data_IF_250833948623
#
_entry.id   IF_250833948623
#
_cell.length_a   1.000
_cell.length_b   1.000
_cell.length_c   1.000
_cell.angle_alpha   90.00
_cell.angle_beta   90.00
_cell.angle_gamma   90.00
#
_symmetry.space_group_name_H-M   'P 1'
#
loop_
_entity.id
_entity.type
_entity.pdbx_description
1 polymer ?
#
# COMPACT_ATOMS: atom_id res chain seq x y z
N UNK A 1 -42.69 21.67 -68.32
CA UNK A 1 -43.38 20.45 -68.97
C UNK A 1 -43.36 19.08 -68.12
N UNK A 2 -44.74 19.03 -67.78
CA UNK A 2 -45.20 18.24 -66.74
C UNK A 2 -45.50 16.78 -67.02
N UNK A 3 -45.53 15.79 -65.88
CA UNK A 3 -46.42 14.74 -66.13
C UNK A 3 -44.43 13.51 -65.34
N UNK A 4 -44.96 12.11 -64.73
CA UNK A 4 -46.36 11.84 -64.37
C UNK A 4 -45.48 10.83 -62.73
N UNK A 5 -46.41 10.80 -61.85
CA UNK A 5 -47.11 9.77 -61.06
C UNK A 5 -46.93 8.10 -61.24
N UNK A 6 -46.55 7.83 -59.65
CA UNK A 6 -47.60 6.62 -59.04
C UNK A 6 -46.48 5.29 -59.23
N UNK A 7 -46.08 4.75 -58.31
CA UNK A 7 -46.83 4.22 -56.66
C UNK A 7 -46.59 3.32 -56.49
N UNK A 8 -46.61 2.57 -54.99
CA UNK A 8 -46.80 0.88 -54.56
C UNK A 8 -45.16 0.18 -54.70
N UNK A 9 -44.97 -1.36 -54.33
CA UNK A 9 -45.87 -1.30 -52.98
C UNK A 9 -44.97 -2.16 -52.04
N UNK A 10 -45.03 -2.41 -50.66
CA UNK A 10 -44.42 -3.12 -49.17
C UNK A 10 -43.51 -4.21 -49.83
N UNK A 11 -42.63 -4.55 -49.30
CA UNK A 11 -42.20 -5.81 -48.90
C UNK A 11 -41.25 -5.44 -47.41
N UNK A 12 -42.18 -6.48 -46.63
CA UNK A 12 -41.77 -6.86 -45.04
C UNK A 12 -41.18 -8.48 -45.29
N UNK A 13 -39.90 -8.36 -44.70
CA UNK A 13 -39.36 -9.47 -44.30
C UNK A 13 -38.94 -8.89 -43.11
N UNK A 14 -39.32 -10.20 -41.63
CA UNK A 14 -39.09 -10.27 -40.90
C UNK A 14 -38.04 -11.29 -40.86
N UNK A 15 -36.99 -11.50 -40.75
CA UNK A 15 -36.11 -12.95 -40.21
C UNK A 15 -35.50 -12.28 -38.96
N UNK A 16 -36.28 -13.90 -38.07
CA UNK A 16 -35.45 -13.79 -36.60
C UNK A 16 -34.28 -14.73 -36.78
N UNK A 17 -33.87 -14.04 -36.12
CA UNK A 17 -32.02 -15.10 -35.03
C UNK A 17 -31.78 -16.08 -35.84
N UNK A 18 -30.34 -16.13 -36.04
CA UNK A 18 -29.23 -16.94 -35.75
C UNK A 18 -27.96 -16.31 -35.45
N UNK A 19 -27.51 -17.02 -33.99
CA UNK A 19 -26.30 -16.81 -33.74
C UNK A 19 -25.25 -16.62 -34.29
N UNK A 20 -23.88 -15.93 -34.55
CA UNK A 20 -22.79 -16.43 -34.52
C UNK A 20 -22.13 -15.55 -33.78
N UNK A 21 -20.57 -15.96 -32.86
CA UNK A 21 -19.98 -14.82 -32.94
C UNK A 21 -19.00 -13.83 -33.00
N UNK A 22 -19.00 -12.50 -33.17
CA UNK A 22 -18.04 -11.12 -33.46
C UNK A 22 -17.77 -10.49 -32.09
N UNK A 23 -16.69 -10.50 -31.68
CA UNK A 23 -16.14 -9.61 -30.59
C UNK A 23 -16.34 -8.21 -31.06
N UNK A 24 -17.36 -7.44 -31.03
CA UNK A 24 -17.23 -5.98 -30.99
C UNK A 24 -16.78 -5.41 -29.72
N UNK A 25 -15.25 -4.77 -29.66
CA UNK A 25 -14.76 -4.19 -28.75
C UNK A 25 -15.80 -2.89 -27.86
N UNK A 26 -16.93 -2.90 -27.33
CA UNK A 26 -16.90 -2.02 -26.59
C UNK A 26 -15.73 -1.03 -26.18
N UNK A 27 -15.76 0.19 -26.24
CA UNK A 27 -15.03 1.64 -25.99
C UNK A 27 -15.07 1.24 -24.17
N UNK A 28 -13.62 1.28 -23.22
CA UNK A 28 -13.56 1.32 -22.01
C UNK A 28 -14.98 2.53 -22.08
N UNK A 29 -15.97 1.94 -21.44
CA UNK A 29 -16.81 3.13 -20.21
C UNK A 29 -15.62 3.85 -19.27
N UNK A 30 -16.11 5.30 -19.32
CA UNK A 30 -15.21 5.99 -18.47
C UNK A 30 -15.69 5.87 -17.18
N UNK A 31 -14.64 5.38 -16.58
CA UNK A 31 -13.99 4.80 -15.03
C UNK A 31 -15.03 5.99 -14.14
N UNK A 32 -16.19 5.72 -13.76
CA UNK A 32 -17.21 6.11 -12.70
C UNK A 32 -15.69 6.71 -11.48
N UNK A 33 -15.37 7.80 -11.30
CA UNK A 33 -15.18 7.87 -9.92
C UNK A 33 -15.75 7.57 -8.66
N UNK A 34 -15.00 6.35 -7.92
CA UNK A 34 -15.65 6.05 -6.88
C UNK A 34 -15.76 7.47 -6.10
N UNK A 35 -17.36 7.92 -5.47
CA UNK A 35 -17.02 9.00 -4.04
C UNK A 35 -16.44 8.22 -2.92
N UNK A 36 -15.94 8.74 -2.20
CA UNK A 36 -15.73 8.33 -0.87
C UNK A 36 -16.73 7.69 -0.34
N UNK A 37 -17.96 8.13 -0.63
CA UNK A 37 -19.16 7.13 0.26
C UNK A 37 -19.17 5.80 -0.24
N UNK A 38 -18.58 5.42 -1.64
CA UNK A 38 -18.85 3.95 -2.08
C UNK A 38 -18.03 2.94 -0.92
N UNK A 39 -16.74 3.81 -0.18
CA UNK A 39 -16.11 2.91 0.52
C UNK A 39 -16.71 2.39 1.63
N UNK A 40 -16.48 0.81 1.93
CA UNK A 40 -16.95 0.23 3.10
C UNK A 40 -17.09 0.53 4.10
N UNK A 41 -18.04 0.14 5.32
CA UNK A 41 -17.74 0.74 6.74
C UNK A 41 -16.70 0.53 7.24
N UNK A 42 -15.84 -0.83 6.78
CA UNK A 42 -14.70 -1.04 7.48
C UNK A 42 -13.04 -0.37 6.80
N UNK A 43 -13.59 -0.07 5.76
CA UNK A 43 -12.35 0.80 4.90
C UNK A 43 -12.54 2.15 5.61
N UNK A 44 -13.80 2.55 6.18
CA UNK A 44 -14.24 3.91 6.40
C UNK A 44 -13.11 3.59 7.80
N UNK A 45 -13.56 3.27 8.66
CA UNK A 45 -13.40 2.48 9.97
C UNK A 45 -11.45 3.02 10.30
N UNK A 46 -11.16 1.90 9.20
CA UNK A 46 -9.44 2.18 9.12
C UNK A 46 -8.88 3.42 8.85
N UNK A 47 -9.29 4.54 7.83
CA UNK A 47 -8.89 5.54 7.94
C UNK A 47 -9.11 6.58 9.02
N UNK A 48 -10.31 6.40 9.62
CA UNK A 48 -10.48 7.25 11.17
C UNK A 48 -9.63 6.90 12.16
N UNK A 49 -9.25 5.20 12.19
CA UNK A 49 -8.42 4.64 12.82
C UNK A 49 -6.91 4.95 12.83
N UNK A 50 -7.06 5.80 11.21
CA UNK A 50 -5.42 6.18 11.32
C UNK A 50 -5.38 7.34 11.01
N UNK A 51 -6.08 8.34 11.06
CA UNK A 51 -6.13 9.04 11.57
C UNK A 51 -5.75 9.77 13.09
N UNK A 52 -6.62 8.76 13.75
CA UNK A 52 -6.20 8.96 15.55
C UNK A 52 -4.71 8.55 15.66
N UNK A 53 -4.19 7.89 14.91
CA UNK A 53 -2.96 7.26 15.18
C UNK A 53 -2.03 8.30 14.77
N UNK A 54 -1.99 9.37 13.27
CA UNK A 54 -1.56 10.47 13.48
C UNK A 54 -1.51 11.48 14.49
N UNK A 55 -2.87 11.84 15.17
CA UNK A 55 -3.04 12.55 16.60
C UNK A 55 -1.80 12.34 17.60
N UNK A 56 -2.14 10.58 18.12
CA UNK A 56 -0.87 9.93 18.82
C UNK A 56 0.39 10.58 18.41
N UNK A 57 1.19 10.29 16.68
CA UNK A 57 1.78 10.67 16.64
C UNK A 57 2.72 11.96 17.10
N UNK A 58 1.90 13.02 16.81
CA UNK A 58 1.72 14.44 16.97
C UNK A 58 2.03 14.75 18.64
N UNK A 59 1.43 13.97 19.15
CA UNK A 59 1.19 14.64 20.89
C UNK A 59 2.46 13.54 21.34
N UNK A 60 3.03 12.05 21.02
CA UNK A 60 4.12 11.60 21.13
C UNK A 60 5.30 12.29 20.89
N UNK A 61 5.59 13.26 19.73
CA UNK A 61 6.56 14.29 18.90
C UNK A 61 6.78 15.27 20.46
N UNK A 62 5.35 15.94 20.44
CA UNK A 62 5.29 17.28 21.42
C UNK A 62 5.65 17.21 22.89
N UNK A 63 5.20 15.72 23.17
CA UNK A 63 5.48 15.38 24.39
C UNK A 63 7.44 15.02 24.68
N UNK A 64 7.74 14.55 24.09
CA UNK A 64 8.99 14.28 23.65
C UNK A 64 9.87 15.71 23.44
N UNK A 65 9.68 16.35 23.05
CA UNK A 65 10.00 18.04 21.92
C UNK A 65 9.93 18.99 23.35
N UNK A 66 11.33 19.65 23.59
CA UNK A 66 11.56 20.52 24.82
C UNK A 66 10.74 21.95 24.34
N UNK A 67 9.85 23.20 24.95
CA UNK A 67 9.24 23.66 25.12
C UNK A 67 9.93 24.75 23.60
N UNK A 68 11.15 25.24 23.90
CA UNK A 68 11.44 25.89 23.09
C UNK A 68 11.53 25.39 21.21
N UNK A 69 11.71 24.36 20.98
CA UNK A 69 11.97 23.32 19.91
C UNK A 69 10.21 22.89 19.40
N UNK A 70 9.04 23.12 20.51
CA UNK A 70 7.95 22.61 19.86
C UNK A 70 7.22 23.14 18.80
N UNK A 71 7.33 24.19 18.47
CA UNK A 71 6.75 25.00 17.41
C UNK A 71 7.64 24.19 15.87
N UNK A 72 9.14 23.95 15.93
CA UNK A 72 9.26 23.67 15.12
C UNK A 72 9.34 21.94 14.79
N UNK A 73 9.30 21.41 15.71
CA UNK A 73 8.88 19.92 15.74
C UNK A 73 7.26 19.60 14.97
N UNK A 74 6.18 20.42 15.62
CA UNK A 74 4.32 20.65 15.59
C UNK A 74 4.66 21.06 13.81
N UNK A 75 5.39 21.60 13.42
CA UNK A 75 5.74 22.50 12.05
C UNK A 75 6.19 20.86 11.25
N UNK A 76 6.80 20.21 11.47
CA UNK A 76 7.76 19.58 10.78
C UNK A 76 6.91 17.74 10.92
N UNK A 77 6.15 17.48 11.96
CA UNK A 77 5.28 16.30 12.06
C UNK A 77 3.83 16.41 11.21
N UNK A 78 3.31 17.82 11.36
CA UNK A 78 2.45 18.30 10.43
C UNK A 78 2.46 17.84 9.26
N UNK A 79 3.81 18.58 8.45
CA UNK A 79 4.08 18.19 7.23
C UNK A 79 3.81 16.41 6.27
N UNK A 80 4.80 15.84 7.13
CA UNK A 80 4.62 14.09 7.15
C UNK A 80 3.21 13.91 6.96
N UNK A 81 2.44 14.40 8.26
CA UNK A 81 0.90 13.50 8.51
C UNK A 81 0.09 14.30 7.12
N UNK A 82 0.12 15.65 6.56
CA UNK A 82 -0.70 15.96 5.87
C UNK A 82 -0.39 15.03 4.19
N UNK A 83 0.92 15.15 3.98
CA UNK A 83 1.51 13.92 2.66
C UNK A 83 0.75 12.80 3.18
N UNK A 84 0.69 12.13 4.07
CA UNK A 84 0.28 10.74 4.06
C UNK A 84 -1.46 10.87 4.26
N UNK A 85 -2.13 11.46 4.73
CA UNK A 85 -3.63 11.99 4.61
C UNK A 85 -3.79 12.39 3.00
N UNK A 86 -3.16 12.95 2.37
CA UNK A 86 -3.26 13.12 0.78
C UNK A 86 -3.07 12.26 -0.37
N UNK A 87 -2.58 11.41 0.41
CA UNK A 87 -2.08 9.97 -0.22
C UNK A 87 -2.93 8.93 0.14
N UNK A 88 -3.24 8.71 1.25
CA UNK A 88 -4.62 7.91 1.62
C UNK A 88 -5.98 9.12 0.63
N UNK A 89 -6.27 9.82 0.86
CA UNK A 89 -7.42 10.42 -0.04
C UNK A 89 -7.17 10.63 -1.17
N UNK A 90 -6.24 10.75 -2.11
CA UNK A 90 -6.16 9.97 -3.44
C UNK A 90 -6.57 8.81 -3.90
N UNK A 91 -6.08 7.76 -2.90
CA UNK A 91 -6.13 6.26 -3.12
C UNK A 91 -7.66 5.81 -3.03
N UNK A 92 -8.27 6.50 -1.80
CA UNK A 92 -9.34 5.84 -1.74
C UNK A 92 -10.49 6.91 -2.86
N UNK A 93 -9.90 8.35 -3.14
CA UNK A 93 -11.04 8.94 -4.50
C UNK A 93 -10.77 8.03 -5.73
N UNK A 94 -9.71 7.41 -5.83
CA UNK A 94 -9.33 6.65 -7.16
C UNK A 94 -9.95 5.21 -7.10
N UNK A 95 -10.59 4.56 -5.73
CA UNK A 95 -11.28 3.45 -6.09
C UNK A 95 -10.17 2.32 -5.61
N UNK A 96 -8.94 2.72 -5.77
CA UNK A 96 -8.09 1.40 -5.53
C UNK A 96 -7.99 0.95 -4.33
N UNK A 97 -8.41 0.30 -4.04
CA UNK A 97 -8.62 -0.78 -3.00
C UNK A 97 -7.67 -1.25 -2.18
N UNK A 98 -6.38 -1.61 -3.38
CA UNK A 98 -5.18 -2.57 -2.94
C UNK A 98 -4.48 -0.85 -2.94
N UNK A 99 -4.08 -0.15 -3.35
CA UNK A 99 -3.32 1.37 -2.88
C UNK A 99 -3.87 1.72 -1.37
N UNK A 100 -5.12 1.80 -1.62
CA UNK A 100 -5.70 2.27 0.06
C UNK A 100 -4.88 1.62 1.08
N UNK A 101 -5.66 0.15 0.99
CA UNK A 101 -5.16 -0.88 1.59
C UNK A 101 -3.64 -0.67 2.04
N UNK A 102 -2.69 -0.45 1.32
CA UNK A 102 -1.03 -0.85 1.27
C UNK A 102 -0.50 0.59 2.38
N UNK A 103 -1.45 1.96 1.72
CA UNK A 103 -1.04 2.74 2.41
C UNK A 103 -1.51 3.10 3.67
N UNK A 104 -2.75 2.71 4.12
CA UNK A 104 -2.63 2.69 5.67
C UNK A 104 -2.43 1.51 6.29
N UNK A 105 -2.00 0.62 5.45
CA UNK A 105 -1.30 -0.40 6.48
C UNK A 105 0.77 0.05 6.79
N UNK A 106 0.84 0.79 5.71
CA UNK A 106 2.78 1.63 5.30
C UNK A 106 2.44 2.96 6.32
N UNK A 107 1.44 3.20 6.42
CA UNK A 107 1.46 4.51 7.63
C UNK A 107 1.44 4.29 9.13
N UNK A 108 0.43 3.07 9.27
CA UNK A 108 0.19 2.66 10.47
C UNK A 108 1.54 2.26 11.49
N UNK A 109 2.19 1.64 10.23
CA UNK A 109 3.63 0.75 10.71
C UNK A 109 4.68 1.92 10.76
N UNK A 110 4.27 3.24 9.93
CA UNK A 110 4.98 4.22 10.28
C UNK A 110 4.93 4.67 11.53
N UNK A 111 3.76 5.35 12.07
CA UNK A 111 3.44 5.53 13.11
C UNK A 111 3.63 4.81 14.40
N UNK A 112 3.40 3.59 14.22
CA UNK A 112 3.82 2.78 15.68
C UNK A 112 5.42 2.53 15.41
N UNK A 113 6.28 3.19 14.77
CA UNK A 113 7.64 3.10 14.87
C UNK A 113 7.87 3.98 15.80
N UNK A 114 7.36 5.23 15.15
CA UNK A 114 7.41 6.77 15.78
C UNK A 114 7.53 6.68 17.28
N UNK A 115 5.79 6.41 17.61
CA UNK A 115 5.32 6.42 18.97
C UNK A 115 6.65 5.52 19.63
N UNK A 116 6.99 4.61 19.50
CA UNK A 116 8.07 3.76 20.07
C UNK A 116 8.96 3.95 20.00
N UNK A 117 9.90 4.98 19.25
CA UNK A 117 10.73 5.06 19.10
C UNK A 117 11.85 5.89 20.86
N UNK A 118 12.72 5.87 21.06
CA UNK A 118 13.37 7.11 21.65
C UNK A 118 13.02 8.26 21.67
N UNK A 119 12.86 8.96 22.40
CA UNK A 119 11.64 10.46 22.11
C UNK A 119 12.63 11.41 21.51
N UNK A 120 13.92 11.31 21.73
CA UNK A 120 14.87 12.27 21.52
C UNK A 120 15.45 11.58 19.69
N UNK A 121 14.62 11.13 18.90
CA UNK A 121 14.91 10.27 17.59
C UNK A 121 13.10 10.34 17.19
N UNK A 122 12.55 10.76 18.16
CA UNK A 122 10.99 10.27 17.12
C UNK A 122 10.46 11.10 15.90
N UNK A 123 11.40 12.28 16.24
CA UNK A 123 11.19 13.08 14.59
C UNK A 123 12.03 12.70 13.60
N UNK A 124 13.22 12.36 13.64
CA UNK A 124 13.89 11.46 12.70
C UNK A 124 13.40 10.36 12.50
N UNK A 125 13.08 9.34 13.63
CA UNK A 125 12.14 7.84 12.79
C UNK A 125 10.63 8.59 12.07
N UNK A 126 10.33 9.46 12.40
CA UNK A 126 8.98 9.64 11.56
C UNK A 126 9.71 10.42 10.05
N UNK A 127 10.50 11.01 10.21
CA UNK A 127 11.08 11.58 8.54
C UNK A 127 11.42 10.18 7.70
N UNK A 128 12.24 9.58 8.37
CA UNK A 128 12.65 8.23 7.53
C UNK A 128 11.43 7.24 7.27
N UNK A 129 10.70 7.16 8.07
CA UNK A 129 9.07 6.23 8.24
C UNK A 129 8.42 6.49 7.17
N UNK A 130 7.89 7.21 7.39
CA UNK A 130 6.75 8.40 6.52
C UNK A 130 7.37 8.23 5.26
N UNK A 131 8.70 9.27 5.04
CA UNK A 131 8.71 8.91 3.44
C UNK A 131 9.03 7.35 2.90
N UNK A 132 9.46 6.95 3.60
CA UNK A 132 9.54 5.39 3.09
C UNK A 132 7.72 4.89 2.81
N UNK A 133 7.13 5.29 3.60
CA UNK A 133 5.63 4.76 3.11
C UNK A 133 4.88 5.68 1.87
N UNK A 134 5.21 7.13 1.39
CA UNK A 134 4.95 7.67 0.74
C UNK A 134 5.66 7.81 -0.20
N UNK A 135 6.70 6.31 -0.32
CA UNK A 135 7.75 6.14 -1.80
C UNK A 135 6.32 5.44 -2.63
N UNK A 136 7.10 5.65 -3.76
CA UNK A 136 5.70 5.13 -4.98
C UNK A 136 5.86 3.52 -4.33
N UNK A 137 3.61 3.84 -4.85
CA UNK A 137 3.52 2.32 -4.86
C UNK A 137 4.56 1.23 -5.74
N UNK A 138 4.98 0.31 -5.70
CA UNK A 138 5.32 -0.77 -6.46
C UNK A 138 4.31 -1.08 -7.38
N UNK A 139 2.80 -0.98 -7.84
CA UNK A 139 2.08 -1.26 -8.34
C UNK A 139 1.84 -0.34 -9.46
N UNK A 140 3.08 1.12 -9.33
CA UNK A 140 3.12 2.02 -10.00
C UNK A 140 4.39 1.92 -10.73
N UNK A 141 5.27 1.27 -10.98
CA UNK A 141 6.35 0.73 -10.91
C UNK A 141 6.88 1.83 -12.38
N UNK A 142 6.85 2.79 -12.96
CA UNK A 142 7.65 3.02 -14.21
C UNK A 142 8.77 2.05 -14.63
N UNK A 143 9.04 1.84 -15.99
CA UNK A 143 9.85 0.88 -16.66
C UNK A 143 11.31 0.52 -15.71
N UNK A 144 11.48 0.81 -14.56
CA UNK A 144 12.87 1.08 -13.76
C UNK A 144 13.80 0.31 -13.48
N UNK A 145 13.10 -0.89 -12.77
CA UNK A 145 13.54 -2.29 -12.18
C UNK A 145 12.26 -3.01 -11.49
N UNK A 146 12.20 -4.08 -12.89
CA UNK A 146 11.07 -5.32 -12.51
C UNK A 146 11.23 -6.03 -10.98
N UNK A 147 12.59 -6.26 -10.71
CA UNK A 147 12.86 -7.43 -10.15
C UNK A 147 12.97 -6.65 -8.69
N UNK A 148 13.06 -5.58 -8.46
CA UNK A 148 12.94 -4.37 -7.23
C UNK A 148 11.27 -4.54 -7.04
N UNK A 149 10.62 -4.06 -7.87
CA UNK A 149 9.63 -4.07 -7.79
C UNK A 149 8.36 -5.36 -7.49
N UNK A 150 8.42 -6.56 -8.17
CA UNK A 150 8.25 -7.46 -7.90
C UNK A 150 8.25 -7.76 -6.56
N UNK A 151 9.46 -7.76 -5.50
CA UNK A 151 9.99 -8.68 -4.81
C UNK A 151 8.88 -7.43 -3.58
N UNK A 152 9.45 -6.09 -4.06
CA UNK A 152 8.29 -4.88 -2.66
C UNK A 152 6.69 -5.18 -2.53
N UNK A 153 6.30 -5.85 -4.09
CA UNK A 153 5.48 -6.46 -4.18
C UNK A 153 4.90 -7.54 -3.48
N UNK A 154 5.79 -8.23 -3.68
CA UNK A 154 5.59 -9.79 -2.91
C UNK A 154 5.69 -9.65 -1.55
N UNK A 155 6.81 -8.92 -0.98
CA UNK A 155 7.09 -8.62 0.71
C UNK A 155 5.82 -7.84 1.32
N UNK A 156 5.24 -6.93 0.27
CA UNK A 156 4.03 -6.14 0.89
C UNK A 156 2.85 -7.25 1.21
N UNK A 157 2.44 -8.21 0.03
CA UNK A 157 1.93 -9.18 -0.37
C UNK A 157 1.56 -10.01 1.15
N UNK A 158 2.79 -10.41 1.44
CA UNK A 158 3.25 -11.24 2.62
C UNK A 158 2.73 -11.03 4.25
N UNK A 159 3.20 -9.37 4.02
CA UNK A 159 2.65 -8.53 5.63
C UNK A 159 1.12 -8.42 5.58
N UNK A 160 0.48 -8.10 4.54
CA UNK A 160 -0.82 -8.09 3.94
C UNK A 160 -1.48 -9.58 4.73
N UNK A 161 -0.95 -10.23 4.20
CA UNK A 161 -1.55 -12.15 4.40
C UNK A 161 -0.76 -12.36 6.09
N UNK A 162 -0.03 -11.90 6.97
CA UNK A 162 -0.02 -11.66 8.11
C UNK A 162 -1.23 -10.90 9.18
N UNK A 163 -1.10 -9.49 8.17
CA UNK A 163 -2.74 -8.71 8.48
C UNK A 163 -4.02 -9.50 8.71
N UNK A 164 -4.09 -9.69 7.82
CA UNK A 164 -5.49 -10.55 7.32
C UNK A 164 -5.51 -11.56 8.23
N UNK A 165 -4.53 -12.48 8.38
CA UNK A 165 -4.87 -13.44 9.37
C UNK A 165 -4.87 -13.33 10.52
N UNK A 166 -4.42 -12.29 10.99
CA UNK A 166 -4.17 -11.85 12.36
C UNK A 166 -5.17 -12.24 13.61
N UNK A 167 -5.58 -12.31 14.49
CA UNK A 167 -6.33 -12.05 15.58
C UNK A 167 -6.47 -11.13 16.40
N UNK A 168 -7.49 -10.70 16.71
CA UNK A 168 -7.93 -9.56 17.32
C UNK A 168 -6.76 -8.76 18.60
N UNK A 169 -6.32 -10.22 19.34
CA UNK A 169 -5.35 -10.14 20.06
C UNK A 169 -3.65 -9.59 19.46
N UNK A 170 -3.78 -10.42 18.36
CA UNK A 170 -2.02 -10.03 17.73
C UNK A 170 -2.49 -8.37 16.98
N UNK A 171 -3.25 -7.65 16.37
CA UNK A 171 -3.61 -6.89 16.39
C UNK A 171 -3.50 -5.68 17.22
N UNK A 172 -4.18 -6.07 18.12
CA UNK A 172 -3.58 -5.33 19.68
C UNK A 172 -1.97 -5.31 20.04
N UNK A 173 -1.23 -6.23 19.81
CA UNK A 173 -0.02 -6.56 20.13
C UNK A 173 1.17 -5.20 19.30
N UNK A 174 0.73 -5.58 17.98
CA UNK A 174 1.46 -4.46 16.80
C UNK A 174 1.75 -3.10 17.79
N UNK A 175 0.27 -2.27 17.65
CA UNK A 175 0.19 -1.23 18.39
C UNK A 175 1.38 -1.38 19.56
N UNK A 176 1.72 -2.17 20.29
CA UNK A 176 2.17 -2.85 21.48
C UNK A 176 3.93 -2.62 21.28
N UNK A 177 4.12 -3.66 20.68
CA UNK A 177 5.70 -4.40 20.41
C UNK A 177 6.72 -3.76 19.12
N UNK A 178 5.77 -3.15 18.21
CA UNK A 178 6.68 -2.92 16.97
C UNK A 178 7.40 -3.96 16.27
N UNK A 179 7.26 -4.60 16.32
CA UNK A 179 7.97 -6.24 15.97
C UNK A 179 7.54 -6.61 14.31
N UNK A 180 6.10 -6.03 13.99
CA UNK A 180 5.79 -6.44 12.59
C UNK A 180 6.29 -4.73 11.94
N UNK A 181 6.00 -3.83 12.20
CA UNK A 181 6.86 -2.53 12.05
C UNK A 181 8.30 -2.77 11.64
N UNK A 182 9.27 -3.21 12.41
CA UNK A 182 10.52 -3.36 12.33
C UNK A 182 10.76 -4.02 11.34
N UNK A 183 10.05 -5.41 10.96
CA UNK A 183 10.12 -6.33 10.52
C UNK A 183 10.15 -5.93 9.06
N UNK A 184 9.07 -5.51 8.65
CA UNK A 184 8.67 -4.61 7.19
C UNK A 184 9.58 -3.09 7.25
N UNK A 185 9.94 -2.56 8.10
CA UNK A 185 10.99 -1.46 8.14
C UNK A 185 12.08 -1.82 7.55
N UNK A 186 12.84 -2.67 8.49
CA UNK A 186 14.08 -3.53 7.69
C UNK A 186 14.10 -4.14 6.25
N UNK A 187 12.94 -5.16 6.44
CA UNK A 187 12.59 -5.59 5.18
C UNK A 187 13.15 -4.67 3.86
N UNK A 188 12.05 -3.50 3.70
CA UNK A 188 12.25 -2.74 2.91
C UNK A 188 13.72 -1.90 2.84
N UNK A 189 13.99 -1.36 4.36
CA UNK A 189 15.64 -1.00 4.35
C UNK A 189 16.80 -1.59 3.56
N UNK A 190 16.61 -2.84 4.04
CA UNK A 190 17.58 -4.03 3.49
C UNK A 190 17.93 -3.46 1.98
N UNK A 191 16.63 -3.74 1.47
CA UNK A 191 16.26 -3.73 -0.01
C UNK A 191 16.91 -2.28 -0.70
N UNK A 192 16.36 -1.22 -0.06
CA UNK A 192 16.63 -0.27 -1.04
C UNK A 192 18.48 0.26 -0.71
N UNK A 193 19.04 0.10 0.58
CA UNK A 193 20.24 -0.22 0.82
C UNK A 193 20.89 -0.63 -0.45
N UNK A 194 20.57 -1.99 -0.74
CA UNK A 194 21.56 -2.82 -1.34
C UNK A 194 21.74 -1.58 -2.93
N UNK A 195 20.16 -1.63 -3.58
CA UNK A 195 20.40 -0.79 -4.68
C UNK A 195 21.32 0.65 -4.72
N UNK A 196 21.29 1.66 -3.17
CA UNK A 196 21.60 2.68 -2.93
C UNK A 196 23.37 2.21 -3.15
N UNK A 197 23.71 1.16 -2.59
CA UNK A 197 25.13 0.53 -2.72
C UNK A 197 25.37 0.54 -4.55
N UNK A 198 24.91 -0.26 -5.07
CA UNK A 198 24.89 -0.24 -6.63
C UNK A 198 25.86 -1.39 -7.17
N UNK A 199 25.88 -2.38 -5.98
CA UNK A 199 25.94 -3.98 -6.52
C UNK A 199 25.71 -4.90 -6.84
N UNK A 200 24.95 -5.28 -8.30
CA UNK A 200 24.85 -6.00 -9.17
C UNK A 200 24.25 -7.29 -8.23
N UNK A 201 25.45 -8.48 -7.96
CA UNK A 201 25.38 -9.09 -6.78
C UNK A 201 24.61 -9.19 -5.78
N UNK A 202 24.80 -8.43 -4.93
CA UNK A 202 24.43 -8.04 -3.86
C UNK A 202 23.01 -7.32 -3.46
N UNK A 203 22.15 -6.75 -5.01
CA UNK A 203 20.65 -6.21 -5.32
C UNK A 203 20.29 -7.98 -5.56
N UNK A 204 20.63 -8.70 -6.46
CA UNK A 204 20.52 -9.84 -7.11
C UNK A 204 20.42 -10.92 -5.10
N UNK A 205 21.41 -10.68 -4.71
CA UNK A 205 21.36 -11.82 -3.16
C UNK A 205 20.24 -10.93 -2.40
N UNK A 206 20.42 -10.31 -2.59
CA UNK A 206 18.98 -9.18 -1.34
C UNK A 206 17.47 -9.79 -1.64
N UNK A 207 17.62 -9.23 -3.24
CA UNK A 207 16.16 -9.87 -3.74
C UNK A 207 15.78 -10.98 -3.89
N UNK A 208 16.76 -11.80 -4.07
CA UNK A 208 16.35 -13.45 -4.09
C UNK A 208 15.86 -14.08 -2.62
N UNK A 209 16.76 -13.27 -1.55
CA UNK A 209 16.34 -13.92 -0.38
C UNK A 209 15.27 -13.58 0.35
N UNK A 210 14.72 -11.78 0.31
CA UNK A 210 13.40 -11.75 0.45
C UNK A 210 12.17 -11.92 -0.85
N UNK A 211 12.31 -12.84 -1.51
CA UNK A 211 11.08 -12.94 -2.21
C UNK A 211 11.42 -14.85 -1.98
N UNK A 212 12.09 -15.33 -1.67
CA UNK A 212 12.30 -16.85 -0.92
C UNK A 212 11.15 -16.27 0.80
N UNK A 213 11.89 -15.75 1.13
CA UNK A 213 10.80 -15.55 2.67
C UNK A 213 9.62 -15.25 2.40
N UNK A 214 9.34 -14.12 1.40
CA UNK A 214 7.95 -13.69 1.54
C UNK A 214 7.02 -14.82 0.61
N UNK A 215 7.06 -15.73 -0.14
CA UNK A 215 6.51 -16.89 -0.40
C UNK A 215 6.46 -17.65 0.85
N UNK A 216 7.23 -18.04 1.78
CA UNK A 216 7.50 -18.42 2.66
C UNK A 216 5.95 -18.39 3.57
N UNK A 217 5.85 -16.94 3.56
CA UNK A 217 5.08 -16.38 4.59
C UNK A 217 3.66 -16.48 3.90
N UNK A 218 3.51 -16.35 2.40
CA UNK A 218 2.11 -16.07 1.57
C UNK A 218 1.54 -18.15 1.74
N UNK A 219 2.72 -19.05 1.64
CA UNK A 219 2.42 -20.51 1.86
C UNK A 219 2.17 -21.15 3.41
N UNK A 220 2.75 -20.25 4.06
CA UNK A 220 1.87 -20.77 5.91
C UNK A 220 0.62 -20.37 6.51
N UNK A 221 -0.08 -21.57 6.95
CA UNK A 221 -1.16 -21.80 7.68
C UNK A 221 -1.20 -19.99 8.28
N UNK A 222 -2.86 -19.27 8.37
CA UNK A 222 -3.00 -18.67 8.76
C UNK A 222 -2.32 -17.86 10.57
N UNK A 223 -2.57 -19.27 11.06
CA UNK A 223 -1.82 -19.08 12.51
C UNK A 223 -0.89 -18.70 12.58
N UNK A 224 0.36 -19.25 11.59
CA UNK A 224 1.72 -19.23 11.74
C UNK A 224 2.33 -18.20 10.91
N UNK A 225 1.40 -17.48 9.90
CA UNK A 225 2.28 -16.88 9.06
C UNK A 225 2.92 -15.44 10.12
N UNK A 226 2.67 -14.97 10.87
CA UNK A 226 3.47 -13.87 12.00
C UNK A 226 4.34 -14.85 12.32
N UNK A 227 4.75 -15.45 12.91
CA UNK A 227 5.67 -16.80 13.06
C UNK A 227 6.78 -17.09 12.03
N UNK A 228 6.43 -17.54 11.37
CA UNK A 228 6.58 -17.75 9.86
C UNK A 228 7.73 -16.13 9.12
N UNK A 229 6.83 -15.21 9.29
CA UNK A 229 7.41 -14.00 8.68
C UNK A 229 8.62 -13.70 9.44
N UNK A 230 8.76 -13.16 11.10
CA UNK A 230 9.65 -12.76 11.90
C UNK A 230 10.84 -13.81 11.54
N UNK A 231 10.68 -15.17 11.45
CA UNK A 231 11.85 -15.94 11.37
C UNK A 231 12.27 -15.79 9.97
N UNK A 232 11.60 -15.75 8.81
CA UNK A 232 12.26 -15.71 7.59
C UNK A 232 12.97 -14.39 6.84
N UNK A 233 12.10 -13.51 7.57
CA UNK A 233 12.37 -12.09 7.32
C UNK A 233 13.88 -11.49 8.05
N UNK A 234 13.65 -11.94 9.20
CA UNK A 234 15.30 -12.49 9.97
C UNK A 234 16.11 -12.31 9.47
N UNK A 235 16.30 -13.92 8.66
CA UNK A 235 16.75 -14.60 8.16
C UNK A 235 17.21 -13.91 6.51
N UNK A 236 16.26 -13.38 5.76
CA UNK A 236 17.05 -12.76 5.18
C UNK A 236 17.31 -11.31 4.85
N UNK A 237 17.28 -10.72 6.25
CA UNK A 237 17.95 -9.29 6.89
C UNK A 237 19.21 -9.70 6.72
N UNK A 238 19.53 -10.98 7.20
CA UNK A 238 20.62 -11.17 7.71
C UNK A 238 21.76 -11.45 6.87
N UNK A 239 20.98 -12.31 5.26
CA UNK A 239 21.74 -12.36 4.24
C UNK A 239 22.30 -10.98 3.51
N UNK A 240 21.28 -10.03 3.55
CA UNK A 240 22.00 -8.59 2.83
C UNK A 240 22.43 -8.05 3.59
N UNK A 241 23.37 -8.53 5.04
CA UNK A 241 24.38 -7.46 5.83
C UNK A 241 25.77 -8.08 5.73
#
# INVERSE_FOLDING_TARGET
>A
MAKIILVFLSLIFAIVAAAEASSTQQPPSPATKKSIDDLTSATKKDIDDLTLLFQEVTDAINTATPPAKKPEATRASSKHIQTAESDVAKAAKAGDEEKLAHLILAYRMASAMVIHAPPAERLKVMEDTFNSAAAPNPYECPNVDKAYCETRSKINKAILGVVAAASPEQKKLWDKDSTLPKSMHTAMSTVNKAYADGDDKEIARVLAAYNKAADSVIAAPPSDKLKVMESTFKHAAASGA
#
